data_IF_706731509701
#
_entry.id   IF_706731509701
#
_cell.length_a   1.000
_cell.length_b   1.000
_cell.length_c   1.000
_cell.angle_alpha   90.00
_cell.angle_beta   90.00
_cell.angle_gamma   90.00
#
_symmetry.space_group_name_H-M   'P 1'
#
loop_
_entity.id
_entity.type
_entity.pdbx_description
1 polymer ?
#
# COMPACT_ATOMS: atom_id res chain seq x y z
N UNK A 1 27.05 -4.89 -8.39
CA UNK A 1 26.51 -4.71 -9.96
C UNK A 1 24.94 -6.19 -9.73
N UNK A 2 24.01 -5.18 -9.03
CA UNK A 2 23.17 -6.14 -7.97
C UNK A 2 21.78 -6.95 -9.51
N UNK A 3 21.87 -7.93 -9.86
CA UNK A 3 21.12 -8.62 -10.73
C UNK A 3 19.52 -8.52 -9.88
N UNK A 4 18.85 -7.66 -10.39
CA UNK A 4 17.07 -7.62 -9.78
C UNK A 4 17.06 -8.90 -10.71
N UNK A 5 16.42 -10.17 -10.24
CA UNK A 5 15.91 -11.16 -10.48
C UNK A 5 14.53 -10.89 -9.90
N UNK A 6 13.46 -10.39 -10.32
CA UNK A 6 12.50 -11.34 -11.37
C UNK A 6 11.35 -10.09 -12.43
N UNK A 7 11.39 -10.43 -13.52
CA UNK A 7 10.89 -10.04 -14.50
C UNK A 7 9.37 -10.56 -13.67
N UNK A 8 8.60 -10.47 -13.07
CA UNK A 8 7.17 -10.84 -12.86
C UNK A 8 6.75 -11.49 -14.25
N UNK A 9 6.03 -12.24 -14.04
CA UNK A 9 5.75 -13.18 -15.54
C UNK A 9 4.67 -12.51 -15.99
N UNK A 10 3.86 -11.72 -15.01
CA UNK A 10 2.20 -11.34 -15.43
C UNK A 10 2.04 -9.94 -14.36
N UNK A 11 3.30 -9.22 -15.18
CA UNK A 11 2.85 -7.53 -14.73
C UNK A 11 1.25 -6.66 -15.18
N UNK A 12 1.13 -7.40 -16.41
CA UNK A 12 -0.14 -7.09 -16.79
C UNK A 12 -1.55 -7.12 -15.58
N UNK A 13 -1.71 -8.08 -14.89
CA UNK A 13 -2.74 -8.17 -13.49
C UNK A 13 -2.43 -7.21 -12.99
N UNK A 14 -1.75 -6.39 -13.13
CA UNK A 14 -1.41 -4.57 -11.78
C UNK A 14 -2.28 -3.68 -12.44
N UNK A 15 -3.41 -4.23 -12.76
CA UNK A 15 -4.94 -2.64 -13.40
C UNK A 15 -5.49 -2.68 -11.97
N UNK A 16 -6.15 -1.23 -11.74
CA UNK A 16 -6.74 -0.74 -10.70
C UNK A 16 -7.84 -1.85 -10.35
N UNK A 17 -8.75 -2.06 -11.25
CA UNK A 17 -9.76 -3.31 -10.91
C UNK A 17 -8.99 -4.16 -10.02
N UNK A 18 -7.80 -4.40 -10.69
CA UNK A 18 -7.55 -6.03 -10.09
C UNK A 18 -6.99 -5.68 -8.26
N UNK A 19 -6.29 -4.25 -8.87
CA UNK A 19 -5.78 -4.21 -7.03
C UNK A 19 -7.11 -3.61 -5.88
N UNK A 20 -7.69 -3.13 -6.94
CA UNK A 20 -9.30 -3.12 -5.91
C UNK A 20 -9.66 -4.07 -5.63
N UNK A 21 -9.73 -5.33 -6.26
CA UNK A 21 -10.42 -6.63 -5.66
C UNK A 21 -9.00 -7.40 -5.05
N UNK A 22 -7.98 -7.00 -5.22
CA UNK A 22 -6.70 -7.94 -4.14
C UNK A 22 -6.63 -7.34 -2.96
N UNK A 23 -6.99 -6.28 -2.59
CA UNK A 23 -7.42 -5.27 -1.12
C UNK A 23 -8.65 -6.07 -0.52
N UNK A 24 -9.62 -6.07 -1.37
CA UNK A 24 -11.16 -6.68 -0.88
C UNK A 24 -11.01 -8.39 -0.40
N UNK A 25 -10.11 -8.83 -1.34
CA UNK A 25 -9.80 -10.35 -1.26
C UNK A 25 -8.80 -10.42 0.18
N UNK A 26 -8.24 -9.63 0.52
CA UNK A 26 -7.46 -9.87 1.76
C UNK A 26 -8.19 -8.91 3.05
N UNK A 27 -9.18 -8.36 2.82
CA UNK A 27 -10.19 -8.16 3.86
C UNK A 27 -10.27 -6.33 4.16
N UNK A 28 -9.91 -5.96 3.22
CA UNK A 28 -10.24 -4.21 3.36
C UNK A 28 -11.25 -3.97 2.66
N UNK A 29 -12.08 -3.00 3.87
CA UNK A 29 -12.87 -2.02 3.21
C UNK A 29 -12.96 -1.99 2.09
N UNK A 30 -14.44 -1.93 1.49
CA UNK A 30 -14.48 -1.23 0.11
C UNK A 30 -13.93 -0.14 0.09
N UNK A 31 -14.53 0.71 0.93
CA UNK A 31 -14.37 2.52 0.45
C UNK A 31 -12.48 2.81 1.31
N UNK A 32 -12.17 1.89 2.19
CA UNK A 32 -10.43 2.15 2.35
C UNK A 32 -9.95 2.08 1.00
N UNK A 33 -10.36 0.38 0.27
CA UNK A 33 -9.61 0.06 -1.02
C UNK A 33 -10.07 1.31 -1.87
N UNK A 34 -11.15 1.65 -2.36
CA UNK A 34 -11.55 2.65 -2.91
C UNK A 34 -10.63 3.92 -2.83
N UNK A 35 -10.26 4.59 -1.74
CA UNK A 35 -9.65 5.45 -1.50
C UNK A 35 -8.09 5.47 -2.15
N UNK A 36 -7.59 4.13 -1.85
CA UNK A 36 -6.25 3.66 -2.11
C UNK A 36 -6.18 4.08 -3.60
N UNK A 37 -6.76 3.26 -4.27
CA UNK A 37 -6.95 3.45 -5.77
C UNK A 37 -7.18 4.15 -6.47
N UNK A 38 -8.14 5.56 -5.56
CA UNK A 38 -8.63 6.47 -6.19
C UNK A 38 -7.59 7.81 -5.96
N UNK A 39 -6.19 7.34 -4.84
CA UNK A 39 -4.86 7.94 -4.86
C UNK A 39 -4.08 8.08 -6.48
N UNK A 40 -4.15 6.79 -6.54
CA UNK A 40 -3.03 6.22 -7.04
C UNK A 40 -3.53 6.18 -8.84
N UNK A 41 -4.94 6.66 -8.73
CA UNK A 41 -5.99 7.07 -10.48
C UNK A 41 -4.65 8.37 -11.13
N UNK A 42 -4.56 9.11 -10.39
CA UNK A 42 -3.51 10.66 -10.95
C UNK A 42 -2.39 10.01 -11.55
N UNK A 43 -1.53 8.89 -10.82
CA UNK A 43 -0.18 8.39 -11.49
C UNK A 43 -0.85 7.73 -12.96
N UNK A 44 -1.87 6.51 -12.62
CA UNK A 44 -2.09 5.79 -13.93
C UNK A 44 -2.48 6.78 -15.10
N UNK A 45 -3.44 7.71 -14.72
CA UNK A 45 -3.81 8.34 -15.79
C UNK A 45 -2.40 9.60 -16.63
N UNK A 46 -1.78 9.39 -16.00
CA UNK A 46 -0.12 10.66 -16.30
C UNK A 46 0.60 9.77 -16.89
N UNK A 47 1.23 8.61 -16.31
CA UNK A 47 2.21 7.58 -16.67
C UNK A 47 1.68 7.12 -17.94
N UNK A 48 0.20 6.51 -18.07
CA UNK A 48 -0.32 5.24 -18.86
C UNK A 48 -0.31 4.03 -18.24
N UNK A 49 -0.90 2.82 -18.91
CA UNK A 49 -0.75 1.90 -17.76
C UNK A 49 0.60 0.66 -18.08
N UNK A 50 1.35 0.40 -18.88
CA UNK A 50 2.61 -0.11 -18.67
C UNK A 50 4.00 0.56 -17.88
N UNK A 51 3.92 1.97 -17.79
CA UNK A 51 4.61 2.62 -16.76
C UNK A 51 4.17 2.52 -15.28
N UNK A 52 2.85 2.64 -15.26
CA UNK A 52 2.04 2.70 -13.76
C UNK A 52 2.14 1.01 -13.88
N UNK A 53 1.80 -0.11 -14.36
CA UNK A 53 2.35 -1.76 -13.81
C UNK A 53 4.08 -1.81 -13.43
N UNK A 54 4.72 -1.18 -14.47
CA UNK A 54 6.09 -1.31 -13.97
C UNK A 54 6.59 -0.20 -12.37
N UNK A 55 5.89 0.38 -12.59
CA UNK A 55 5.94 1.07 -11.17
C UNK A 55 5.53 0.62 -9.93
N UNK A 56 4.38 -0.18 -10.07
CA UNK A 56 4.12 -0.80 -8.67
C UNK A 56 4.49 -2.07 -8.96
N UNK A 57 4.78 -2.57 -9.84
CA UNK A 57 5.44 -3.68 -9.74
C UNK A 57 7.13 -3.92 -8.94
N UNK A 58 7.07 -2.91 -8.83
CA UNK A 58 8.76 -1.89 -7.86
C UNK A 58 8.51 -0.97 -6.54
N UNK A 59 7.08 -1.37 -6.30
CA UNK A 59 6.69 -0.75 -4.92
C UNK A 59 8.16 -1.06 -3.48
N UNK A 60 7.92 -2.67 -3.37
CA UNK A 60 7.87 -3.49 -2.65
C UNK A 60 8.50 -2.97 -1.15
N UNK A 61 7.95 -2.66 -0.05
CA UNK A 61 7.13 -2.26 1.01
C UNK A 61 7.64 -0.55 0.74
N UNK A 62 7.72 0.06 -0.33
CA UNK A 62 7.86 1.38 -0.16
C UNK A 62 6.20 2.29 -0.21
N UNK A 63 6.15 3.09 0.40
CA UNK A 63 4.94 4.25 0.78
C UNK A 63 4.85 4.57 -1.23
N UNK A 64 3.75 4.33 -1.69
CA UNK A 64 3.43 5.43 -2.81
C UNK A 64 3.65 7.20 -2.48
N UNK A 65 4.33 8.14 -3.56
CA UNK A 65 3.59 9.71 -2.92
C UNK A 65 3.12 10.18 -2.43
N UNK A 66 1.97 9.48 -3.17
CA UNK A 66 0.43 9.88 -2.60
C UNK A 66 -0.29 10.12 -1.32
N UNK A 67 0.62 8.62 -0.29
CA UNK A 67 0.74 8.77 1.26
C UNK A 67 1.54 9.37 1.99
N UNK A 68 2.56 9.63 1.33
CA UNK A 68 3.73 10.16 1.84
C UNK A 68 3.72 11.65 2.83
N UNK A 69 2.33 12.42 1.87
CA UNK A 69 2.15 13.71 2.92
C UNK A 69 1.23 13.23 4.39
N UNK A 70 2.15 13.93 5.14
CA UNK A 70 1.21 13.78 6.97
C UNK A 70 0.28 13.78 7.01
N UNK A 71 -0.63 14.85 6.61
CA UNK A 71 -1.87 15.61 6.97
C UNK A 71 -2.94 14.11 5.84
N UNK A 72 -2.49 13.94 4.54
CA UNK A 72 -3.67 13.13 3.79
C UNK A 72 -3.35 11.96 4.86
N UNK A 73 -2.28 11.22 5.23
CA UNK A 73 -2.29 10.19 5.69
C UNK A 73 -2.90 9.92 7.27
N UNK A 74 -3.01 10.83 7.58
CA UNK A 74 -3.90 11.39 8.85
C UNK A 74 -5.30 11.70 8.61
N UNK A 75 -5.78 12.24 7.66
CA UNK A 75 -6.99 12.40 6.88
C UNK A 75 -7.49 11.06 6.83
N UNK A 76 -7.22 10.23 6.01
CA UNK A 76 -7.03 8.46 5.48
C UNK A 76 -7.23 7.73 7.13
N UNK A 77 -6.74 7.93 8.25
CA UNK A 77 -6.71 7.50 9.47
C UNK A 77 -7.72 7.48 9.64
N UNK A 78 -8.54 9.24 9.99
CA UNK A 78 -9.92 9.65 10.60
C UNK A 78 -10.72 8.63 9.87
N UNK A 79 -10.72 9.08 8.64
CA UNK A 79 -11.79 8.30 7.44
C UNK A 79 -12.11 7.28 7.80
N UNK A 80 -11.08 5.82 8.36
CA UNK A 80 -10.65 4.63 7.82
C UNK A 80 -10.10 3.96 9.09
N UNK A 81 -10.44 4.75 10.68
CA UNK A 81 -9.95 4.01 12.09
C UNK A 81 -10.09 3.03 12.49
N UNK A 82 -11.07 2.24 12.54
CA UNK A 82 -11.04 0.92 12.69
C UNK A 82 -10.55 0.26 11.63
N UNK A 83 -10.48 0.18 10.57
CA UNK A 83 -10.02 -1.02 9.43
C UNK A 83 -8.15 -0.36 9.98
N UNK A 84 -7.93 0.58 9.63
CA UNK A 84 -6.24 1.15 9.74
C UNK A 84 -5.86 0.18 11.36
N UNK A 85 -6.56 0.50 12.40
CA UNK A 85 -6.39 -0.26 13.84
C UNK A 85 -6.61 -1.58 13.73
N UNK A 86 -7.56 -1.95 12.78
CA UNK A 86 -7.70 -3.77 12.98
C UNK A 86 -6.31 -4.57 12.15
N UNK A 87 -5.87 -3.30 11.18
CA UNK A 87 -4.93 -4.44 10.22
C UNK A 87 -3.22 -3.71 10.61
N UNK A 88 -3.39 -3.06 12.09
CA UNK A 88 -2.09 -2.42 12.30
C UNK A 88 -2.01 -4.04 13.52
N UNK A 89 -2.80 -4.06 13.98
CA UNK A 89 -2.73 -5.28 15.29
C UNK A 89 -2.02 -6.15 14.58
N UNK A 90 -3.14 -6.61 13.37
CA UNK A 90 -2.54 -7.98 12.19
C UNK A 90 -0.75 -8.09 11.94
N UNK A 91 -0.68 -6.88 11.19
CA UNK A 91 0.47 -6.70 11.21
C UNK A 91 1.42 -6.94 12.34
N UNK A 92 1.30 -6.57 13.30
CA UNK A 92 1.60 -6.82 14.63
C UNK A 92 1.75 -8.51 14.72
N UNK A 93 1.09 -9.28 15.05
CA UNK A 93 0.58 -10.65 15.27
C UNK A 93 1.70 -11.69 13.83
N UNK A 94 1.79 -10.79 12.48
CA UNK A 94 2.05 -11.60 11.55
C UNK A 94 3.95 -11.37 12.13
N UNK A 95 4.10 -10.26 12.20
CA UNK A 95 5.77 -9.71 11.87
C UNK A 95 6.04 -9.96 13.23
N UNK A 96 5.74 -10.09 14.19
CA UNK A 96 6.01 -10.38 15.82
C UNK A 96 6.53 -9.04 15.81
N UNK A 97 6.36 -7.54 15.48
CA UNK A 97 6.84 -6.82 16.25
C UNK A 97 5.60 -5.77 16.28
N UNK A 98 6.12 -3.98 16.98
CA UNK A 98 5.17 -3.04 17.31
C UNK A 98 4.87 -2.24 15.99
N UNK A 99 3.95 -1.75 16.18
CA UNK A 99 4.11 -0.63 15.22
C UNK A 99 5.06 0.75 15.03
N UNK A 100 5.15 0.80 15.98
CA UNK A 100 6.58 1.08 16.51
C UNK A 100 7.58 1.46 15.48
N UNK A 101 8.06 0.36 16.30
CA UNK A 101 9.05 -0.58 15.45
C UNK A 101 8.77 -1.12 13.83
N UNK A 102 7.94 -0.80 13.27
CA UNK A 102 8.26 -1.31 12.05
C UNK A 102 8.19 0.29 11.29
N UNK A 103 7.66 0.98 11.93
CA UNK A 103 7.54 2.47 11.33
C UNK A 103 8.68 3.90 11.84
N UNK A 104 10.10 2.70 12.60
CA UNK A 104 11.07 3.78 12.80
C UNK A 104 11.77 4.74 11.82
N UNK A 105 11.58 4.57 10.89
CA UNK A 105 11.99 5.25 9.59
C UNK A 105 11.00 6.58 9.28
N UNK A 106 9.84 6.61 10.23
CA UNK A 106 9.68 7.63 9.77
C UNK A 106 8.47 8.15 11.27
N UNK A 107 9.44 7.68 12.05
CA UNK A 107 9.26 7.93 14.08
C UNK A 107 8.80 9.71 14.33
N UNK A 108 9.50 10.87 13.10
CA UNK A 108 9.02 12.02 13.45
C UNK A 108 7.39 12.39 12.80
N UNK A 109 7.09 11.54 12.25
CA UNK A 109 5.64 11.62 11.90
C UNK A 109 4.63 11.35 12.86
N UNK A 110 3.23 12.01 12.83
CA UNK A 110 2.11 11.77 13.67
C UNK A 110 1.79 10.17 13.74
N UNK A 111 1.70 9.62 15.00
CA UNK A 111 1.36 8.24 14.88
C UNK A 111 0.29 7.54 14.17
N UNK A 112 -0.89 8.49 14.00
CA UNK A 112 -2.00 8.29 13.19
C UNK A 112 -1.79 8.54 11.42
N UNK A 113 -0.64 9.41 11.21
CA UNK A 113 -0.06 8.97 9.56
C UNK A 113 0.64 8.05 9.69
N UNK A 114 1.74 7.91 10.48
CA UNK A 114 2.86 6.15 10.60
C UNK A 114 1.97 4.98 10.57
N UNK A 115 0.71 4.71 11.35
CA UNK A 115 -0.28 4.17 11.30
C UNK A 115 -0.72 3.86 9.71
N UNK A 116 -1.36 4.36 9.33
CA UNK A 116 -1.73 4.65 8.21
C UNK A 116 -0.27 4.22 6.83
N UNK A 117 0.29 5.09 6.77
CA UNK A 117 1.58 4.60 5.83
C UNK A 117 2.30 3.03 5.70
N UNK A 118 2.16 2.83 7.60
CA UNK A 118 2.50 1.63 7.78
C UNK A 118 1.45 0.49 7.14
N UNK A 119 0.06 0.40 6.96
CA UNK A 119 -0.76 -0.43 6.42
C UNK A 119 -0.85 -0.39 5.20
N UNK A 120 -0.51 0.83 4.26
CA UNK A 120 -0.84 0.90 2.83
C UNK A 120 0.57 -0.11 2.10
N UNK A 121 1.72 0.25 2.85
CA UNK A 121 2.81 -0.22 2.36
C UNK A 121 2.86 -1.40 2.56
N UNK A 122 2.34 -2.25 3.35
CA UNK A 122 2.23 -3.40 3.48
C UNK A 122 1.57 -3.88 2.67
N UNK A 123 0.21 -4.10 3.10
CA UNK A 123 -1.09 -4.63 2.28
C UNK A 123 -1.02 -4.32 0.40
N UNK A 124 -0.73 -2.72 0.21
CA UNK A 124 -0.31 -2.80 -1.40
C UNK A 124 0.85 -3.98 -1.98
N UNK A 125 2.07 -3.75 -0.82
CA UNK A 125 2.63 -4.89 -1.38
C UNK A 125 2.57 -6.43 -1.49
N UNK A 126 1.39 -6.73 -0.62
CA UNK A 126 0.87 -8.04 -0.28
C UNK A 126 0.16 -8.80 -1.80
N UNK A 127 -1.05 -7.50 -1.83
CA UNK A 127 -1.56 -7.36 -3.06
C UNK A 127 -0.81 -7.42 -4.39
N UNK A 128 0.44 -6.60 -4.58
CA UNK A 128 0.98 -6.80 -5.70
C UNK A 128 1.59 -7.90 -6.11
N UNK A 129 2.61 -8.87 -5.00
CA UNK A 129 3.10 -9.57 -4.94
C UNK A 129 1.56 -10.86 -5.32
N UNK A 130 0.89 -11.12 -4.36
CA UNK A 130 -0.62 -11.74 -5.00
C UNK A 130 -0.65 -11.85 -6.60
N UNK A 131 -0.29 -10.63 -7.49
CA UNK A 131 -1.40 -10.53 -8.65
C UNK A 131 -0.54 -10.85 -9.65
N UNK A 132 1.19 -10.72 -8.77
CA UNK A 132 2.12 -11.16 -10.08
C UNK A 132 2.88 -12.32 -10.08
N UNK A 133 2.75 -13.25 -8.67
CA UNK A 133 2.98 -14.51 -8.77
C UNK A 133 1.71 -15.83 -9.34
#
# INVERSE_FOLDING_TARGET
MWKFLNHSNNIHNLTMKNLEMGMKKIGLSASFAADIVSSLQSRFNSQGEEAFQEWLANLHFKLPEEFQDEQIAKQLYIKHQSIIESEVKKLEEETKLGWEIQTEDIEHLHNQARKTQLVIRHRLTEVVMDLTD
#
